data_IF_953252349604
#
_entry.id   IF_953252349604
#
_cell.length_a   1.000
_cell.length_b   1.000
_cell.length_c   1.000
_cell.angle_alpha   90.00
_cell.angle_beta   90.00
_cell.angle_gamma   90.00
#
_symmetry.space_group_name_H-M   'P 1'
#
loop_
_entity.id
_entity.type
_entity.pdbx_description
1 polymer ?
#
# COMPACT_ATOMS: atom_id res chain seq x y z
N UNK A 1 -11.37 -1.64 -4.06
CA UNK A 1 -10.19 -3.00 -3.85
C UNK A 1 -11.19 -3.56 -2.87
N UNK A 2 -10.88 -4.61 -2.47
CA UNK A 2 -11.10 -6.15 -1.45
C UNK A 2 -9.92 -6.09 -0.44
N UNK A 3 -8.88 -5.26 -0.58
CA UNK A 3 -8.05 -4.89 0.20
C UNK A 3 -8.45 -4.08 1.31
N UNK A 4 -9.68 -3.28 1.54
CA UNK A 4 -9.99 -2.62 2.24
C UNK A 4 -9.99 -2.92 3.72
N UNK A 5 -10.98 -4.15 3.31
CA UNK A 5 -10.87 -4.95 4.47
C UNK A 5 -9.87 -5.53 5.45
N UNK A 6 -8.87 -6.09 4.79
CA UNK A 6 -7.62 -6.64 5.02
C UNK A 6 -6.48 -5.49 5.86
N UNK A 7 -6.88 -4.36 5.49
CA UNK A 7 -6.71 -2.88 6.13
C UNK A 7 -7.09 -2.72 7.62
N UNK A 8 -8.19 -3.27 7.55
CA UNK A 8 -9.14 -2.95 8.78
C UNK A 8 -9.25 -3.77 9.93
N UNK A 9 -8.83 -5.20 9.45
CA UNK A 9 -8.79 -6.40 10.27
C UNK A 9 -6.83 -6.34 10.54
N UNK A 10 -6.14 -5.61 10.04
CA UNK A 10 -4.65 -5.58 10.39
C UNK A 10 -4.82 -4.80 11.43
N UNK A 11 -5.54 -3.39 11.38
CA UNK A 11 -5.41 -2.32 12.32
C UNK A 11 -6.20 -2.69 13.55
N UNK A 12 -6.71 -3.93 13.50
CA UNK A 12 -7.87 -4.37 14.78
C UNK A 12 -6.43 -5.05 15.04
N UNK A 13 -5.81 -5.81 14.57
CA UNK A 13 -4.75 -6.59 14.93
C UNK A 13 -3.46 -5.86 15.59
N UNK A 14 -2.99 -4.40 15.42
CA UNK A 14 -2.68 -3.96 15.77
C UNK A 14 -2.66 -3.50 17.12
N UNK A 15 -4.05 -2.77 17.01
CA UNK A 15 -4.89 -2.12 18.09
C UNK A 15 -4.79 -3.45 19.53
N UNK A 16 -5.18 -4.34 19.14
CA UNK A 16 -5.15 -5.70 20.18
C UNK A 16 -3.55 -5.56 21.14
N UNK A 17 -2.50 -5.81 20.15
CA UNK A 17 -1.35 -5.68 20.56
C UNK A 17 -0.89 -4.40 21.04
N UNK A 18 -1.53 -3.42 21.46
CA UNK A 18 -1.37 -2.44 22.47
C UNK A 18 -0.86 -1.19 21.77
N UNK A 19 -0.87 -1.30 20.10
CA UNK A 19 -0.53 -0.16 19.35
C UNK A 19 -1.91 0.79 19.22
N UNK A 20 -1.85 2.09 18.94
CA UNK A 20 -3.03 3.01 18.91
C UNK A 20 -3.35 3.32 17.16
N UNK A 21 -3.52 1.94 16.75
CA UNK A 21 -3.50 1.84 15.10
C UNK A 21 -5.26 2.52 15.06
N UNK A 22 -5.98 2.45 15.65
CA UNK A 22 -7.48 2.99 15.16
C UNK A 22 -7.71 4.41 15.36
N UNK A 23 -6.43 5.22 16.27
CA UNK A 23 -6.53 6.54 16.33
C UNK A 23 -6.17 7.53 14.83
N UNK A 24 -4.70 6.38 14.16
CA UNK A 24 -3.90 6.86 13.44
C UNK A 24 -5.02 6.19 11.87
N UNK A 25 -5.92 5.60 12.13
CA UNK A 25 -6.45 5.21 10.89
C UNK A 25 -7.62 6.39 10.95
N UNK A 26 -8.17 6.79 12.08
CA UNK A 26 -9.25 7.68 12.15
C UNK A 26 -9.40 9.06 11.40
N UNK A 27 -7.51 9.34 11.75
CA UNK A 27 -6.58 10.67 11.37
C UNK A 27 -6.45 10.54 9.75
N UNK A 28 -6.51 9.14 9.47
CA UNK A 28 -6.28 9.15 7.85
C UNK A 28 -8.08 9.46 6.85
N UNK A 29 -8.56 8.92 7.66
CA UNK A 29 -10.17 8.99 7.30
C UNK A 29 -10.49 10.55 7.05
N UNK A 30 -10.14 11.46 8.17
CA UNK A 30 -10.16 12.51 8.27
C UNK A 30 -9.43 13.19 7.11
N UNK A 31 -8.11 13.10 7.19
CA UNK A 31 -7.28 13.43 6.18
C UNK A 31 -8.19 13.63 4.53
N UNK A 32 -8.29 12.22 4.08
CA UNK A 32 -9.00 11.75 3.07
C UNK A 32 -10.21 12.64 2.79
N UNK A 33 -11.22 12.39 3.71
CA UNK A 33 -12.27 13.31 3.66
C UNK A 33 -12.43 14.96 3.62
N UNK A 34 -11.68 15.30 4.06
CA UNK A 34 -10.66 16.94 3.89
C UNK A 34 -10.17 16.76 2.18
N UNK A 35 -9.40 16.52 1.35
CA UNK A 35 -9.84 15.91 0.54
C UNK A 35 -10.31 15.63 -0.85
N UNK A 36 -11.13 14.87 -0.55
CA UNK A 36 -12.50 14.43 -1.10
C UNK A 36 -13.59 15.79 -1.30
N UNK A 37 -13.55 16.77 -0.01
CA UNK A 37 -14.21 18.19 -0.14
C UNK A 37 -13.81 18.73 -1.14
N UNK A 38 -12.47 19.25 -0.85
CA UNK A 38 -11.77 20.41 -1.36
C UNK A 38 -10.84 20.21 -2.54
N UNK A 39 -10.83 19.36 -3.15
CA UNK A 39 -9.97 19.18 -3.87
C UNK A 39 -11.41 18.90 -5.63
N UNK A 40 -11.06 19.41 -6.86
CA UNK A 40 -11.53 18.67 -7.85
C UNK A 40 -11.52 17.31 -8.04
N UNK A 41 -12.79 16.94 -9.31
CA UNK A 41 -12.67 15.48 -9.34
C UNK A 41 -11.35 14.94 -10.11
N UNK A 42 -10.72 15.83 -10.87
CA UNK A 42 -9.33 15.26 -11.68
C UNK A 42 -8.60 15.40 -11.38
N UNK A 43 -8.42 16.21 -9.71
CA UNK A 43 -6.97 16.15 -9.20
C UNK A 43 -7.55 15.21 -7.85
N UNK A 44 -8.56 14.49 -7.50
CA UNK A 44 -8.90 13.21 -6.81
C UNK A 44 -8.84 11.72 -7.61
N UNK A 45 -9.08 11.44 -8.79
CA UNK A 45 -8.42 10.80 -9.81
C UNK A 45 -7.12 10.93 -9.80
N UNK A 46 -6.39 11.82 -10.13
CA UNK A 46 -4.77 11.98 -10.32
C UNK A 46 -4.34 11.73 -8.97
N UNK A 47 -4.40 11.62 -8.02
CA UNK A 47 -4.12 11.09 -6.66
C UNK A 47 -4.42 9.60 -6.34
N UNK A 48 -5.94 9.13 -6.84
CA UNK A 48 -5.70 7.48 -6.84
C UNK A 48 -4.97 7.09 -7.91
N UNK A 49 -4.72 7.53 -9.09
CA UNK A 49 -3.55 7.08 -9.76
C UNK A 49 -2.12 7.10 -9.69
N UNK A 50 -1.70 8.06 -8.38
CA UNK A 50 -0.35 8.33 -8.04
C UNK A 50 -0.42 7.52 -6.77
N UNK A 51 -1.50 7.04 -5.82
CA UNK A 51 -1.72 6.28 -5.06
C UNK A 51 -1.41 4.92 -5.39
N UNK A 52 -2.28 4.47 -6.24
CA UNK A 52 -1.80 3.16 -7.20
C UNK A 52 -1.05 3.09 -7.90
N UNK A 53 0.12 3.91 -8.50
CA UNK A 53 1.66 3.85 -9.00
C UNK A 53 2.58 3.51 -7.88
N UNK A 54 2.03 4.12 -6.73
CA UNK A 54 3.56 4.02 -5.36
C UNK A 54 2.94 2.49 -4.89
N UNK A 55 1.79 2.50 -4.78
CA UNK A 55 1.37 0.89 -3.79
C UNK A 55 2.22 -0.15 -4.67
N UNK A 56 1.72 -0.02 -6.05
CA UNK A 56 2.30 -1.30 -6.91
C UNK A 56 3.67 -0.95 -7.31
N UNK A 57 4.37 -0.16 -6.97
CA UNK A 57 5.89 0.02 -7.33
C UNK A 57 6.48 -0.84 -5.67
N UNK A 58 5.77 -0.52 -4.48
CA UNK A 58 5.54 -1.76 -3.34
C UNK A 58 5.95 -2.92 -3.31
N UNK A 59 4.50 -3.22 -4.21
CA UNK A 59 4.11 -4.61 -4.28
C UNK A 59 4.99 -5.00 -4.89
N UNK A 60 5.17 -5.12 -6.12
CA UNK A 60 6.39 -5.19 -7.14
C UNK A 60 7.66 -5.86 -6.48
N UNK A 61 8.29 -4.95 -5.43
CA UNK A 61 9.55 -5.43 -4.43
C UNK A 61 9.25 -6.64 -3.68
N UNK A 62 8.35 -6.20 -3.00
CA UNK A 62 7.34 -7.65 -2.01
C UNK A 62 7.28 -8.88 -3.25
N UNK A 63 7.23 -8.79 -4.01
CA UNK A 63 6.55 -9.91 -5.03
C UNK A 63 7.37 -10.11 -5.61
N UNK A 64 9.01 -9.59 -5.96
CA UNK A 64 10.29 -9.65 -6.56
C UNK A 64 11.15 -10.97 -5.38
N UNK A 65 10.63 -10.74 -4.78
CA UNK A 65 11.89 -11.51 -3.30
C UNK A 65 13.38 -10.91 -2.98
N UNK A 66 13.60 -9.89 -3.53
CA UNK A 66 14.61 -9.50 -3.75
C UNK A 66 14.90 -8.91 -2.62
N UNK A 67 14.49 -8.28 -1.70
CA UNK A 67 14.39 -7.57 -0.37
C UNK A 67 14.00 -8.03 0.87
N UNK A 68 13.92 -9.01 1.15
CA UNK A 68 13.25 -9.93 2.33
C UNK A 68 12.31 -9.63 3.41
N UNK A 69 11.87 -8.36 2.73
CA UNK A 69 11.29 -7.37 3.90
C UNK A 69 10.43 -8.24 4.93
N UNK A 70 9.67 -9.37 4.64
CA UNK A 70 9.05 -9.70 5.58
C UNK A 70 9.23 -10.83 6.27
N UNK A 71 10.24 -11.27 5.80
CA UNK A 71 11.02 -12.49 6.25
C UNK A 71 11.38 -12.53 8.41
N UNK A 72 10.47 -13.74 8.86
CA UNK A 72 9.98 -14.04 9.98
C UNK A 72 8.44 -13.17 10.39
N UNK A 73 8.11 -12.89 9.16
CA UNK A 73 6.45 -12.59 9.60
C UNK A 73 5.71 -14.00 9.79
N UNK A 74 4.54 -13.98 10.80
CA UNK A 74 3.61 -15.05 10.58
C UNK A 74 3.18 -15.38 9.21
N UNK A 75 2.45 -16.58 9.11
CA UNK A 75 2.50 -17.09 7.80
C UNK A 75 1.24 -16.49 7.18
N UNK A 76 -0.08 -16.20 8.15
CA UNK A 76 -1.16 -15.34 7.25
C UNK A 76 -0.84 -14.21 7.29
N UNK A 77 0.47 -13.13 7.50
CA UNK A 77 0.07 -11.86 7.64
C UNK A 77 1.32 -11.70 5.64
N UNK A 78 2.35 -13.01 5.98
CA UNK A 78 2.94 -12.71 5.02
C UNK A 78 2.04 -13.24 3.41
N UNK A 79 1.10 -14.72 3.57
CA UNK A 79 -0.18 -14.48 2.57
C UNK A 79 -0.42 -13.63 2.05
N UNK A 80 -1.18 -12.48 3.08
CA UNK A 80 -2.12 -11.47 2.82
C UNK A 80 -1.52 -10.23 2.71
N UNK A 81 -0.29 -10.27 2.62
CA UNK A 81 0.30 -9.12 2.22
C UNK A 81 0.90 -9.54 0.80
N UNK A 82 1.01 -10.78 0.14
CA UNK A 82 1.00 -11.48 -0.79
C UNK A 82 0.51 -11.17 -1.80
N UNK A 83 -1.27 -11.57 -1.20
CA UNK A 83 -2.42 -11.48 -1.80
C UNK A 83 -2.33 -9.57 -2.25
N UNK A 84 -2.60 -9.12 -1.24
CA UNK A 84 -2.49 -7.57 -1.54
C UNK A 84 -1.62 -6.96 -2.96
N UNK A 85 -0.29 -7.35 -2.57
CA UNK A 85 0.57 -7.18 -3.57
C UNK A 85 0.32 -7.44 -5.26
N UNK A 86 -0.30 -8.46 -5.57
CA UNK A 86 -0.99 -9.25 -6.60
C UNK A 86 -2.40 -8.37 -6.50
N UNK A 87 -3.02 -7.51 -6.06
CA UNK A 87 -4.21 -6.81 -6.36
C UNK A 87 -3.95 -5.72 -6.55
N UNK A 88 -2.45 -4.58 -5.99
CA UNK A 88 -2.23 -3.57 -6.45
C UNK A 88 -1.78 -3.74 -7.63
N UNK A 89 -1.16 -4.80 -8.32
CA UNK A 89 -0.58 -5.25 -10.02
C UNK A 89 -1.39 -4.52 -10.92
N UNK A 90 -2.78 -5.04 -10.21
CA UNK A 90 -3.86 -5.03 -11.52
C UNK A 90 -4.16 -3.22 -11.30
N UNK A 91 -4.48 -2.97 -9.99
CA UNK A 91 -5.26 -1.84 -9.68
C UNK A 91 -4.47 -0.52 -10.42
N UNK A 92 -3.02 -0.59 -10.40
CA UNK A 92 -2.15 0.51 -11.49
C UNK A 92 -2.69 0.83 -12.50
N UNK A 93 -3.14 -0.36 -13.39
CA UNK A 93 -3.42 0.15 -14.95
C UNK A 93 -4.90 0.24 -15.06
N UNK A 94 -5.65 -0.75 -13.93
CA UNK A 94 -7.60 -0.09 -14.15
C UNK A 94 -7.48 1.42 -14.06
N UNK A 95 -7.00 1.89 -12.90
CA UNK A 95 -7.08 3.35 -12.17
C UNK A 95 -6.48 4.28 -13.44
N UNK A 96 -5.36 3.92 -14.12
CA UNK A 96 -4.95 4.94 -15.01
C UNK A 96 -5.18 4.68 -16.27
N UNK A 97 -5.64 3.45 -16.96
CA UNK A 97 -6.69 3.45 -18.31
C UNK A 97 -8.29 4.17 -17.74
N UNK A 98 -8.65 4.57 -16.33
CA UNK A 98 -9.81 5.24 -16.17
C UNK A 98 -9.40 6.80 -16.24
N UNK A 99 -8.23 7.23 -16.06
CA UNK A 99 -7.96 8.34 -16.36
C UNK A 99 -7.97 8.69 -17.63
N UNK A 100 -7.29 7.75 -18.46
CA UNK A 100 -7.21 8.15 -20.02
C UNK A 100 -8.70 8.04 -20.32
N UNK A 101 -9.56 7.43 -19.85
CA UNK A 101 -10.85 7.60 -20.89
C UNK A 101 -11.46 8.79 -20.60
N UNK A 102 -11.34 9.17 -19.30
CA UNK A 102 -12.20 10.56 -19.35
C UNK A 102 -11.41 11.73 -19.16
N UNK A 103 -9.93 11.90 -18.85
CA UNK A 103 -9.51 12.75 -18.95
C UNK A 103 -8.91 13.49 -20.53
N UNK A 104 -8.98 14.27 -21.23
CA UNK A 104 -8.80 15.20 -22.30
C UNK A 104 -6.71 14.78 -22.48
N UNK A 105 -6.15 14.22 -23.52
CA UNK A 105 -5.69 14.30 -23.76
C UNK A 105 -4.48 15.60 -23.83
N UNK A 106 -3.49 15.87 -23.78
CA UNK A 106 -2.68 17.25 -23.86
C UNK A 106 -1.43 17.39 -22.60
N UNK A 107 -1.11 18.31 -22.59
CA UNK A 107 0.10 19.03 -21.78
C UNK A 107 -1.45 19.31 -20.48
N UNK A 108 -1.98 20.06 -20.55
CA UNK A 108 -2.83 20.16 -19.24
C UNK A 108 -2.91 18.81 -18.56
N UNK A 109 -3.34 17.67 -18.93
CA UNK A 109 -3.57 16.72 -18.19
C UNK A 109 -2.46 15.68 -17.80
N UNK A 110 -0.92 15.94 -18.99
CA UNK A 110 0.11 15.88 -18.18
C UNK A 110 0.57 16.29 -17.15
N UNK A 111 0.75 17.74 -16.74
CA UNK A 111 1.06 18.49 -15.98
C UNK A 111 -0.12 17.82 -14.46
N UNK A 112 -1.22 17.66 -14.59
CA UNK A 112 -2.25 17.42 -13.42
C UNK A 112 -1.29 16.29 -13.31
N UNK A 113 -1.23 15.21 -13.49
CA UNK A 113 -0.76 14.06 -13.52
C UNK A 113 -0.13 14.06 -12.68
N UNK A 114 1.67 15.03 -13.28
CA UNK A 114 2.61 14.55 -12.72
C UNK A 114 2.88 15.69 -11.63
N UNK A 115 2.25 16.52 -11.39
CA UNK A 115 1.80 17.80 -10.86
C UNK A 115 1.46 17.41 -9.18
N UNK A 116 0.15 16.36 -9.43
CA UNK A 116 -0.20 15.81 -8.69
C UNK A 116 0.87 14.58 -8.12
N UNK A 117 1.37 13.92 -8.86
CA UNK A 117 2.14 12.69 -8.26
C UNK A 117 3.31 13.22 -7.25
N UNK A 118 4.13 14.94 -7.75
CA UNK A 118 5.09 15.29 -6.75
C UNK A 118 4.12 15.92 -5.11
N UNK A 119 3.00 16.24 -5.32
CA UNK A 119 2.30 16.88 -4.08
C UNK A 119 1.54 15.36 -3.10
N UNK A 120 1.24 14.30 -3.86
CA UNK A 120 0.90 12.77 -3.59
C UNK A 120 2.43 12.26 -2.96
N UNK A 121 3.62 12.52 -3.10
CA UNK A 121 4.83 11.75 -2.91
C UNK A 121 5.10 12.81 -1.60
N UNK A 122 5.01 14.26 -1.46
CA UNK A 122 5.57 14.85 -0.09
C UNK A 122 4.02 14.65 0.88
N UNK A 123 2.95 14.46 0.68
CA UNK A 123 2.12 14.14 1.66
C UNK A 123 1.71 12.34 2.08
N UNK A 124 2.20 11.48 1.31
CA UNK A 124 2.38 10.08 1.52
C UNK A 124 3.03 10.39 2.21
N UNK A 125 4.27 10.19 2.38
CA UNK A 125 5.72 10.00 2.69
C UNK A 125 5.78 10.43 4.47
N UNK A 126 5.14 11.53 4.11
CA UNK A 126 4.93 12.77 5.48
C UNK A 126 3.90 11.93 6.69
N UNK A 127 2.97 11.27 5.91
CA UNK A 127 1.49 10.40 6.56
C UNK A 127 2.80 9.07 7.39
N UNK A 128 3.14 9.09 6.05
CA UNK A 128 3.35 7.45 6.95
C UNK A 128 4.80 7.36 7.96
N UNK A 129 5.67 8.63 7.72
CA UNK A 129 6.78 8.78 8.77
C UNK A 129 6.46 9.45 10.09
N UNK A 130 4.88 10.26 9.79
CA UNK A 130 4.48 10.20 11.40
C UNK A 130 3.67 9.13 11.97
N UNK A 131 3.01 8.44 11.04
CA UNK A 131 2.39 7.35 11.58
C UNK A 131 3.76 6.05 11.94
N UNK A 132 4.20 5.34 10.90
CA UNK A 132 5.56 5.07 11.52
C UNK A 132 6.50 5.31 13.08
N UNK A 133 6.49 6.68 13.10
CA UNK A 133 7.22 7.16 14.65
C UNK A 133 5.76 6.79 15.66
N UNK A 134 4.77 7.39 15.14
CA UNK A 134 3.77 6.97 16.62
C UNK A 134 3.65 5.99 16.95
N UNK A 135 3.71 4.65 16.16
CA UNK A 135 3.56 3.34 16.36
C UNK A 135 4.65 2.92 16.88
N UNK A 136 5.83 3.68 16.64
CA UNK A 136 7.36 2.99 17.29
C UNK A 136 7.58 3.87 18.48
N UNK A 137 7.01 4.96 18.60
CA UNK A 137 6.48 5.64 20.08
C UNK A 137 6.21 4.81 21.02
N UNK A 138 4.63 4.05 20.55
CA UNK A 138 3.52 3.77 21.29
C UNK A 138 4.29 2.16 21.97
N UNK A 139 5.60 1.80 21.39
CA UNK A 139 5.42 0.34 21.24
C UNK A 139 6.48 -0.04 22.68
N UNK A 140 5.94 -0.94 23.35
CA UNK A 140 6.66 -1.02 24.76
C UNK A 140 8.09 -1.77 24.62
N UNK A 141 8.29 -2.25 24.05
CA UNK A 141 9.99 -3.24 23.77
C UNK A 141 11.02 -2.15 22.95
N UNK A 142 10.88 -0.66 23.09
CA UNK A 142 12.03 0.42 22.50
C UNK A 142 13.02 0.28 23.19
N UNK A 143 13.90 -0.61 22.97
CA UNK A 143 15.41 -0.92 23.28
C UNK A 143 16.60 -0.23 22.13
N UNK A 144 17.15 0.95 22.79
CA UNK A 144 18.45 1.58 22.07
C UNK A 144 18.02 2.94 20.79
N UNK A 145 17.56 3.96 21.33
CA UNK A 145 17.45 5.37 20.85
C UNK A 145 18.15 5.04 19.92
N UNK A 146 19.59 5.25 19.12
CA UNK A 146 20.56 5.52 18.23
C UNK A 146 20.54 4.35 17.63
N UNK A 147 21.03 3.26 18.03
CA UNK A 147 21.32 2.16 16.84
C UNK A 147 19.55 1.29 16.05
N UNK A 148 18.95 1.90 16.33
CA UNK A 148 17.34 1.87 15.60
C UNK A 148 17.22 2.89 14.99
N UNK A 149 17.74 3.99 15.56
CA UNK A 149 17.99 4.64 14.28
C UNK A 149 18.33 5.07 13.14
N UNK A 150 19.70 4.90 13.14
CA UNK A 150 20.80 4.14 12.08
C UNK A 150 20.32 3.08 11.64
N UNK A 151 19.41 1.92 11.88
CA UNK A 151 18.92 0.73 11.44
C UNK A 151 17.81 1.46 10.09
N UNK A 152 17.09 2.37 11.13
CA UNK A 152 16.10 2.73 9.94
C UNK A 152 16.42 3.46 8.80
N UNK A 153 17.51 4.40 9.06
CA UNK A 153 18.15 5.31 8.43
C UNK A 153 18.44 4.44 6.82
N UNK A 154 19.48 3.42 7.49
CA UNK A 154 20.13 2.09 6.25
C UNK A 154 19.01 1.73 5.51
N UNK A 155 18.17 0.56 6.31
CA UNK A 155 16.64 0.32 5.68
C UNK A 155 15.93 1.28 4.68
N UNK A 156 15.59 2.71 4.74
CA UNK A 156 15.32 3.54 3.76
C UNK A 156 15.89 3.78 2.73
N UNK A 157 17.21 4.44 3.30
CA UNK A 157 18.09 5.09 2.37
C UNK A 157 19.19 4.28 1.81
N UNK A 158 19.36 3.12 2.40
CA UNK A 158 20.76 2.27 2.16
C UNK A 158 21.75 2.28 0.66
N UNK A 159 22.14 2.03 -0.39
CA UNK A 159 22.30 2.24 -1.46
C UNK A 159 22.31 1.04 -2.79
N UNK A 160 22.08 -0.48 -1.55
CA UNK A 160 21.73 -1.51 -2.39
C UNK A 160 20.46 -2.34 -1.72
N UNK A 161 19.94 -1.91 -0.63
CA UNK A 161 18.65 -2.06 -0.04
C UNK A 161 18.09 -1.34 0.85
N UNK A 162 18.19 -0.53 -0.33
CA UNK A 162 17.10 0.93 0.70
C UNK A 162 15.75 1.08 -0.22
N UNK A 163 14.77 1.07 0.76
CA UNK A 163 13.24 1.42 -0.19
C UNK A 163 13.81 2.15 -1.14
N UNK A 164 14.33 3.70 -0.94
CA UNK A 164 14.17 4.74 -1.36
C UNK A 164 14.63 4.75 -3.12
N UNK A 165 16.23 4.20 -2.70
CA UNK A 165 16.88 3.44 -3.76
C UNK A 165 16.14 2.79 -4.93
N UNK A 166 15.58 1.61 -3.95
CA UNK A 166 14.52 0.39 -5.16
C UNK A 166 13.89 1.19 -5.74
N UNK A 167 12.92 2.17 -5.29
CA UNK A 167 11.69 2.58 -6.04
C UNK A 167 11.96 3.93 -6.88
N UNK A 168 13.39 4.16 -6.67
CA UNK A 168 13.20 5.75 -7.06
C UNK A 168 13.17 5.68 -8.84
N UNK A 169 13.64 4.70 -9.82
CA UNK A 169 14.10 4.27 -11.24
C UNK A 169 12.01 4.65 -11.59
N UNK A 170 11.39 3.13 -11.08
CA UNK A 170 10.04 3.42 -11.37
C UNK A 170 9.20 4.67 -10.97
N UNK A 171 9.24 4.95 -9.97
CA UNK A 171 8.71 6.60 -9.44
C UNK A 171 9.21 7.62 -10.65
N UNK A 172 10.55 7.58 -10.92
CA UNK A 172 10.95 8.71 -11.92
C UNK A 172 10.18 8.21 -13.77
N UNK A 173 10.00 7.05 -13.75
CA UNK A 173 9.46 6.87 -14.98
C UNK A 173 7.74 7.04 -14.80
N UNK A 174 6.92 7.51 -14.36
CA UNK A 174 5.64 8.06 -13.92
C UNK A 174 5.60 9.64 -14.64
N UNK A 175 6.93 10.03 -14.62
CA UNK A 175 7.04 11.63 -15.19
C UNK A 175 7.75 11.14 -16.35
N UNK A 176 7.72 10.06 -17.33
CA UNK A 176 7.84 10.31 -18.77
C UNK A 176 6.31 10.54 -19.78
N UNK A 177 6.40 11.22 -20.79
CA UNK A 177 5.23 11.53 -21.46
C UNK A 177 4.93 10.22 -22.42
N UNK A 178 4.36 9.91 -22.30
CA UNK A 178 3.61 8.64 -22.81
C UNK A 178 3.57 7.15 -21.77
N UNK A 179 3.69 7.90 -20.51
CA UNK A 179 4.12 6.47 -19.67
C UNK A 179 2.61 5.37 -19.33
N UNK A 180 2.98 4.15 -19.39
CA UNK A 180 1.95 3.49 -18.60
C UNK A 180 2.09 2.44 -17.85
N UNK A 181 1.86 1.96 -16.20
CA UNK A 181 1.88 1.41 -16.13
C UNK A 181 2.26 0.04 -16.02
N UNK A 182 1.92 -0.70 -17.10
CA UNK A 182 2.13 -1.69 -17.45
C UNK A 182 3.42 -1.86 -18.45
N UNK A 183 4.36 -0.31 -18.19
CA UNK A 183 6.07 -0.48 -18.88
C UNK A 183 6.60 -0.99 -17.82
N UNK A 184 6.38 -0.99 -16.73
CA UNK A 184 6.70 -2.45 -15.63
C UNK A 184 6.18 -3.28 -15.42
N UNK A 185 6.13 -4.31 -16.48
CA UNK A 185 5.50 -5.14 -16.28
C UNK A 185 5.95 -6.47 -15.05
N UNK A 186 4.79 -7.15 -15.12
CA UNK A 186 4.72 -7.47 -13.79
C UNK A 186 3.51 -8.78 -13.67
N UNK A 187 3.11 -8.70 -14.58
CA UNK A 187 1.57 -9.80 -14.75
C UNK A 187 2.48 -11.10 -14.39
N UNK A 188 3.18 -11.51 -14.46
CA UNK A 188 3.78 -13.17 -13.95
C UNK A 188 3.58 -13.68 -12.42
N UNK A 189 3.61 -12.63 -11.79
CA UNK A 189 2.82 -12.69 -10.65
C UNK A 189 1.62 -12.74 -10.34
N UNK A 190 0.53 -12.71 -11.33
CA UNK A 190 -0.72 -13.43 -10.72
C UNK A 190 -0.77 -14.65 -11.24
N UNK A 191 0.13 -15.22 -11.86
CA UNK A 191 0.07 -16.90 -12.32
C UNK A 191 0.13 -17.52 -10.80
N UNK A 192 0.77 -17.12 -10.07
CA UNK A 192 0.78 -17.74 -8.99
C UNK A 192 -0.81 -17.82 -8.06
N UNK A 193 -1.99 -16.56 -8.43
CA UNK A 193 -2.87 -15.97 -7.24
C UNK A 193 -3.65 -17.66 -6.58
N UNK A 194 -4.13 -18.87 -8.15
CA UNK A 194 -5.35 -19.60 -7.26
C UNK A 194 -4.31 -20.47 -6.30
N UNK A 195 -2.61 -20.98 -6.38
CA UNK A 195 -2.15 -21.35 -5.26
C UNK A 195 -2.05 -20.45 -4.29
N UNK A 196 -1.96 -19.20 -4.28
CA UNK A 196 -1.69 -18.54 -2.84
C UNK A 196 -2.98 -18.35 -2.15
N UNK A 197 -4.31 -18.29 -3.06
CA UNK A 197 -5.65 -18.62 -2.13
C UNK A 197 -5.79 -19.78 -1.79
N UNK A 198 -5.59 -21.10 -2.32
CA UNK A 198 -5.40 -22.11 -1.95
C UNK A 198 -4.84 -22.25 -0.29
N UNK A 199 -3.71 -21.67 -0.47
CA UNK A 199 -2.98 -21.73 0.86
C UNK A 199 -3.37 -20.89 1.64
N UNK A 200 -4.14 -19.79 1.69
CA UNK A 200 -4.88 -18.68 2.58
C UNK A 200 -6.02 -19.99 2.76
N UNK A 201 -6.67 -20.43 2.07
CA UNK A 201 -7.90 -20.90 2.63
C UNK A 201 -7.14 -22.24 3.57
N UNK A 202 -6.09 -22.91 3.22
CA UNK A 202 -5.24 -23.63 4.11
C UNK A 202 -4.83 -23.36 5.88
N UNK A 203 -4.38 -22.13 5.73
CA UNK A 203 -3.91 -21.59 6.84
C UNK A 203 -4.74 -21.26 7.82
N UNK A 204 -6.08 -20.25 6.82
CA UNK A 204 -7.73 -19.68 7.66
C UNK A 204 -8.28 -21.59 8.71
N UNK A 205 -8.42 -22.23 7.80
CA UNK A 205 -9.14 -23.57 8.57
C UNK A 205 -7.99 -23.87 10.01
N UNK A 206 -6.65 -23.96 9.48
CA UNK A 206 -5.84 -23.97 10.24
C UNK A 206 -6.12 -23.38 11.95
N UNK A 207 -6.46 -21.96 11.88
CA UNK A 207 -6.86 -21.00 12.48
C UNK A 207 -8.30 -20.87 12.78
N UNK A 208 -9.08 -21.13 11.95
CA UNK A 208 -10.34 -21.47 12.40
C UNK A 208 -11.04 -20.85 13.79
N UNK A 209 -10.41 -21.92 14.47
CA UNK A 209 -10.59 -22.01 16.48
C UNK A 209 -10.41 -21.19 17.08
N UNK A 210 -8.94 -20.53 16.51
CA UNK A 210 -8.71 -19.10 17.19
C UNK A 210 -8.58 -17.61 16.18
N UNK A 211 -9.64 -17.68 15.80
CA UNK A 211 -10.10 -16.30 14.91
C UNK A 211 -10.81 -15.99 15.85
N UNK A 212 -10.19 -14.64 15.52
CA UNK A 212 -10.77 -13.34 16.94
C UNK A 212 -11.95 -12.97 15.67
N UNK A 213 -13.45 -12.50 16.19
CA UNK A 213 -13.87 -12.17 15.54
C UNK A 213 -14.38 -10.84 14.39
N UNK A 214 -14.23 -11.47 13.30
CA UNK A 214 -14.33 -10.40 12.13
C UNK A 214 -15.03 -9.09 12.46
N UNK A 215 -14.74 -7.73 12.36
CA UNK A 215 -15.52 -6.21 12.05
C UNK A 215 -16.20 -6.49 10.92
N UNK A 216 -15.17 -6.55 9.90
CA UNK A 216 -16.08 -6.84 8.26
C UNK A 216 -17.01 -8.43 7.92
N UNK A 217 -17.68 -8.50 7.35
CA UNK A 217 -17.90 -9.92 7.02
C UNK A 217 -17.44 -10.49 5.59
N UNK A 218 -17.06 -11.58 5.22
CA UNK A 218 -15.84 -12.22 4.02
C UNK A 218 -17.25 -11.95 2.81
N UNK A 219 -18.37 -11.78 3.20
CA UNK A 219 -19.52 -11.82 2.55
C UNK A 219 -20.12 -10.67 2.40
N UNK A 220 -20.77 -9.77 1.31
CA UNK A 220 -22.22 -9.07 1.67
C UNK A 220 -23.22 -9.60 2.12
N UNK A 221 -23.51 -9.33 3.47
CA UNK A 221 -24.75 -9.92 3.64
C UNK A 221 -25.92 -9.61 2.63
N UNK A 222 -26.88 -10.73 2.15
CA UNK A 222 -27.02 -9.90 0.83
C UNK A 222 -28.73 -9.74 1.70
N UNK A 223 -29.00 -8.17 1.48
CA UNK A 223 -29.87 -7.43 2.50
C UNK A 223 -31.19 -8.09 1.71
N UNK A 224 -32.09 -8.80 2.39
CA UNK A 224 -33.40 -9.29 1.69
C UNK A 224 -34.24 -8.32 1.92
#
# INVERSE_FOLDING_TARGET
>A
AMHTREHIEYNDLLQASGLPAHKLDKRLWTILGWFRKLLPHSMQLAITIALEHYTAILANQLLSGHEHRIDGSVEGYTQMWMWHAMEETEHKAVSYDVWNAVMKPGLGSYLLRTGTMLLTTLTFWTIVFDFHVRLMLAHRRRHGKFGGMWRLVKYLYGPKHGVFPSIAREWLDYFRPGFHPWDHDNHQYLQGLDTLLANIDATNARYAAQAAPRRVPLHPVAQA
#
